data_IF_037638430161
#
_entry.id   IF_037638430161
#
_cell.length_a   1.000
_cell.length_b   1.000
_cell.length_c   1.000
_cell.angle_alpha   90.00
_cell.angle_beta   90.00
_cell.angle_gamma   90.00
#
_symmetry.space_group_name_H-M   'P 1'
#
loop_
_entity.id
_entity.type
_entity.pdbx_description
1 polymer ?
#
# COMPACT_ATOMS: atom_id res chain seq x y z
N UNK A 1 21.79 -9.04 -0.79
CA UNK A 1 22.34 -8.06 -0.36
C UNK A 1 22.73 -8.12 0.69
N UNK A 2 24.03 -7.34 0.92
CA UNK A 2 25.00 -7.43 2.43
C UNK A 2 24.24 -6.03 3.28
N UNK A 3 23.49 -6.14 3.49
CA UNK A 3 22.75 -5.09 4.68
C UNK A 3 23.98 -4.48 5.69
N UNK A 4 24.66 -5.14 6.14
CA UNK A 4 25.40 -4.73 7.22
C UNK A 4 26.69 -4.78 6.34
N UNK A 5 27.16 -4.79 5.54
CA UNK A 5 28.29 -3.88 4.65
C UNK A 5 27.67 -2.14 4.08
N UNK A 6 26.76 -2.57 3.73
CA UNK A 6 25.70 -1.22 3.07
C UNK A 6 25.91 0.02 4.98
N UNK A 7 25.88 -0.89 5.87
CA UNK A 7 25.47 -0.13 7.32
C UNK A 7 27.23 0.62 7.51
N UNK A 8 27.96 -0.39 7.38
CA UNK A 8 29.78 0.10 7.48
C UNK A 8 29.81 1.26 7.31
N UNK A 9 30.26 1.94 8.47
CA UNK A 9 30.95 3.43 8.25
C UNK A 9 31.62 3.75 7.07
N UNK A 10 31.50 4.70 6.26
CA UNK A 10 32.38 4.43 5.11
C UNK A 10 33.92 5.19 5.51
N UNK A 11 34.00 6.19 6.38
CA UNK A 11 35.23 6.24 7.19
C UNK A 11 34.95 7.00 8.54
N UNK A 12 36.26 6.67 9.39
CA UNK A 12 35.85 7.12 10.91
C UNK A 12 35.94 8.91 10.75
N UNK A 13 36.29 9.83 9.76
CA UNK A 13 35.75 11.09 9.96
C UNK A 13 35.07 11.27 9.25
N UNK A 14 33.86 10.41 8.33
CA UNK A 14 32.89 11.01 7.58
C UNK A 14 32.18 9.44 7.40
N UNK A 15 31.12 9.17 8.32
CA UNK A 15 30.75 8.00 8.55
C UNK A 15 29.58 7.79 7.67
N UNK A 16 29.22 8.90 7.26
CA UNK A 16 27.86 8.74 6.01
C UNK A 16 28.38 9.24 4.33
N UNK A 17 30.06 9.51 4.32
CA UNK A 17 30.53 9.71 3.42
C UNK A 17 30.10 10.99 2.40
N UNK A 18 29.92 11.19 1.49
CA UNK A 18 30.20 12.37 0.77
C UNK A 18 28.60 12.66 -0.33
N UNK A 19 28.50 14.04 0.04
CA UNK A 19 27.20 14.22 -0.53
C UNK A 19 26.88 14.14 -2.16
N UNK A 20 25.85 13.26 -2.58
CA UNK A 20 26.24 13.06 -4.03
C UNK A 20 25.73 13.83 -5.02
N UNK A 21 24.77 14.81 -4.93
CA UNK A 21 23.60 15.86 -5.62
C UNK A 21 24.48 16.07 -6.99
N UNK A 22 25.91 16.40 -6.80
CA UNK A 22 26.35 16.81 -8.54
C UNK A 22 27.50 15.15 -8.77
N UNK A 23 27.27 14.39 -8.09
CA UNK A 23 28.00 13.25 -8.08
C UNK A 23 27.54 12.66 -9.89
N UNK A 24 28.47 12.51 -10.53
CA UNK A 24 28.37 11.95 -12.34
C UNK A 24 27.51 10.39 -12.42
N UNK A 25 27.89 9.50 -11.14
CA UNK A 25 27.22 8.16 -11.54
C UNK A 25 26.03 8.32 -10.53
N UNK A 26 25.82 9.43 -9.49
CA UNK A 26 24.51 9.27 -9.15
C UNK A 26 23.34 10.06 -9.90
N UNK A 27 24.11 10.82 -10.51
CA UNK A 27 23.25 11.65 -11.86
C UNK A 27 23.16 10.84 -13.34
N UNK A 28 24.07 9.44 -13.35
CA UNK A 28 23.76 8.81 -14.42
C UNK A 28 22.54 8.08 -14.01
N UNK A 29 22.30 6.99 -12.33
CA UNK A 29 21.67 6.58 -12.12
C UNK A 29 20.36 6.94 -12.19
N UNK A 30 20.06 8.35 -12.12
CA UNK A 30 18.92 8.82 -12.14
C UNK A 30 17.73 8.80 -13.57
N UNK A 31 18.93 8.97 -14.92
CA UNK A 31 18.84 8.71 -16.09
C UNK A 31 18.27 7.64 -16.16
N UNK A 32 19.48 6.77 -15.79
CA UNK A 32 18.70 5.06 -16.15
C UNK A 32 17.32 4.83 -15.63
N UNK A 33 17.12 4.89 -14.59
CA UNK A 33 16.25 5.08 -13.80
C UNK A 33 15.05 5.21 -14.68
N UNK A 34 15.25 6.06 -15.18
CA UNK A 34 13.73 6.61 -15.88
C UNK A 34 13.37 5.43 -17.62
N UNK A 35 13.78 4.47 -17.95
CA UNK A 35 14.02 3.64 -18.71
C UNK A 35 14.24 4.33 -20.01
N UNK A 36 13.71 3.72 -21.21
CA UNK A 36 13.41 4.57 -22.47
C UNK A 36 11.61 4.65 -22.46
N UNK A 37 11.75 6.13 -22.65
CA UNK A 37 9.92 6.08 -22.76
C UNK A 37 9.64 5.54 -24.46
N UNK A 38 8.37 5.36 -24.70
CA UNK A 38 7.35 5.55 -26.17
C UNK A 38 8.82 6.26 -26.91
N UNK A 39 8.79 6.16 -27.74
CA UNK A 39 9.25 6.60 -29.36
C UNK A 39 8.53 6.06 -30.36
N UNK A 40 8.37 7.36 -31.40
CA UNK A 40 7.47 7.65 -32.59
C UNK A 40 9.12 7.24 -33.94
N UNK A 41 9.23 6.37 -34.34
CA UNK A 41 10.25 5.92 -35.47
C UNK A 41 9.57 5.78 -36.79
N UNK A 42 9.32 6.78 -37.30
CA UNK A 42 8.32 6.85 -38.65
C UNK A 42 7.15 6.45 -38.58
N UNK A 43 6.42 5.16 -39.17
CA UNK A 43 5.34 5.46 -39.23
C UNK A 43 5.25 3.95 -37.87
N UNK A 44 6.46 3.71 -36.93
CA UNK A 44 6.16 2.36 -36.23
C UNK A 44 6.12 3.55 -34.97
N UNK A 45 5.50 2.82 -33.83
CA UNK A 45 5.57 3.39 -32.51
C UNK A 45 6.85 2.23 -31.40
N UNK A 46 7.25 2.31 -30.80
CA UNK A 46 8.26 1.78 -29.89
C UNK A 46 7.86 1.88 -28.64
N UNK A 47 6.95 0.77 -27.94
CA UNK A 47 6.52 1.12 -26.77
C UNK A 47 7.92 1.12 -25.92
N UNK A 48 7.50 1.87 -24.86
CA UNK A 48 8.09 1.84 -23.52
C UNK A 48 9.16 0.94 -22.71
N UNK A 49 10.51 0.79 -22.59
CA UNK A 49 11.18 0.03 -22.26
C UNK A 49 11.57 0.20 -20.77
N UNK A 50 11.22 -0.63 -19.84
CA UNK A 50 11.85 -0.82 -18.37
C UNK A 50 13.20 -0.45 -18.22
N UNK A 51 13.44 0.19 -16.80
CA UNK A 51 15.13 0.37 -16.67
C UNK A 51 15.69 -0.90 -16.38
N UNK A 52 16.91 -1.11 -16.86
CA UNK A 52 17.47 -2.22 -16.71
C UNK A 52 18.12 -2.21 -15.14
N UNK A 53 17.06 -3.23 -14.30
CA UNK A 53 17.23 -3.13 -13.15
C UNK A 53 18.04 -3.79 -12.27
N UNK A 54 19.25 -4.49 -12.71
CA UNK A 54 20.31 -5.26 -12.39
C UNK A 54 21.83 -4.21 -12.36
N UNK A 55 21.45 -3.38 -13.79
CA UNK A 55 22.19 -1.93 -14.06
C UNK A 55 22.23 -1.21 -12.70
N UNK A 56 20.48 -0.60 -12.25
CA UNK A 56 20.21 -0.16 -11.55
C UNK A 56 20.61 -0.74 -9.92
N UNK A 57 20.50 -1.35 -9.49
CA UNK A 57 20.91 -2.57 -8.15
C UNK A 57 21.96 -2.24 -8.10
N UNK A 58 23.45 -2.92 -9.15
CA UNK A 58 24.23 -2.39 -9.03
C UNK A 58 25.08 -0.98 -8.86
N UNK A 59 24.59 -0.40 -9.32
CA UNK A 59 25.23 1.34 -8.98
C UNK A 59 24.42 1.82 -8.00
N UNK A 60 23.56 1.82 -7.67
CA UNK A 60 22.98 2.12 -6.45
C UNK A 60 23.64 1.45 -5.14
N UNK A 61 23.78 0.11 -5.05
CA UNK A 61 25.07 -0.47 -4.18
C UNK A 61 26.36 0.10 -4.18
N UNK A 62 26.99 0.36 -5.60
CA UNK A 62 28.56 1.21 -5.24
C UNK A 62 28.35 2.28 -4.79
N UNK A 63 27.33 3.19 -4.89
CA UNK A 63 27.06 4.43 -4.67
C UNK A 63 26.69 4.54 -3.05
N UNK A 64 26.03 3.48 -2.36
CA UNK A 64 25.68 3.55 -1.40
C UNK A 64 27.13 2.81 -0.57
N UNK A 65 27.69 2.28 -0.88
CA UNK A 65 29.39 1.90 0.05
C UNK A 65 30.22 3.43 0.17
N UNK A 66 29.83 4.68 -0.87
CA UNK A 66 30.68 5.83 -0.51
C UNK A 66 30.07 7.01 -0.02
N UNK A 67 28.36 6.85 -0.12
CA UNK A 67 27.48 7.61 0.51
C UNK A 67 26.70 7.28 1.26
N UNK A 68 25.85 7.43 2.20
CA UNK A 68 25.23 7.34 2.45
C UNK A 68 23.86 8.09 2.59
N UNK A 69 23.23 7.84 1.18
CA UNK A 69 22.14 8.67 1.06
C UNK A 69 20.63 8.39 0.42
N UNK A 70 19.73 8.75 1.81
CA UNK A 70 18.10 8.44 1.07
C UNK A 70 17.48 8.40 -0.09
N UNK A 71 18.53 9.40 -1.20
CA UNK A 71 17.94 9.91 -2.32
C UNK A 71 18.17 8.05 -3.51
N UNK A 72 19.26 7.67 -2.80
CA UNK A 72 19.71 6.47 -3.36
C UNK A 72 19.00 5.39 -3.46
N UNK A 73 18.48 5.03 -2.13
CA UNK A 73 18.03 3.72 -1.49
C UNK A 73 16.90 3.45 -2.35
N UNK A 74 15.72 4.66 -3.08
CA UNK A 74 14.71 4.56 -3.64
C UNK A 74 15.10 3.67 -4.96
N UNK A 75 16.04 4.04 -5.50
CA UNK A 75 16.16 2.89 -6.61
C UNK A 75 16.91 1.92 -6.35
N UNK A 76 17.07 1.64 -5.51
CA UNK A 76 17.67 0.36 -4.49
C UNK A 76 16.42 -0.64 -4.10
N UNK A 77 14.98 0.19 -3.89
CA UNK A 77 13.71 -0.44 -3.64
C UNK A 77 13.31 -1.16 -4.75
N UNK A 78 13.31 0.03 -5.75
CA UNK A 78 12.78 -0.29 -6.97
C UNK A 78 13.24 -1.28 -7.87
N UNK A 79 14.80 -1.27 -8.03
CA UNK A 79 15.35 -2.44 -8.52
C UNK A 79 15.01 -3.59 -7.50
N UNK A 80 15.02 -3.62 -6.04
CA UNK A 80 15.08 -4.95 -5.64
C UNK A 80 13.84 -5.96 -5.26
N UNK A 81 12.87 -4.67 -5.61
CA UNK A 81 11.39 -5.03 -5.53
C UNK A 81 11.25 -5.83 -6.86
N UNK A 82 12.03 -5.22 -7.91
CA UNK A 82 11.59 -5.72 -9.69
C UNK A 82 12.36 -7.17 -9.51
N UNK A 83 13.70 -7.55 -9.23
CA UNK A 83 14.65 -8.48 -9.37
C UNK A 83 14.13 -9.35 -8.09
N UNK A 84 13.68 -8.98 -6.82
CA UNK A 84 13.60 -10.12 -5.83
C UNK A 84 12.18 -10.25 -5.18
N UNK A 85 11.40 -9.15 -5.82
CA UNK A 85 10.12 -9.20 -4.86
C UNK A 85 9.77 -8.17 -3.78
N UNK A 86 8.84 -9.04 -2.77
CA UNK A 86 8.62 -8.90 -1.48
C UNK A 86 9.65 -8.99 -0.61
N UNK A 87 10.81 -10.09 -0.81
CA UNK A 87 11.90 -9.80 -0.50
C UNK A 87 12.76 -8.92 -0.43
N UNK A 88 13.25 -8.46 -1.34
CA UNK A 88 14.00 -7.20 -1.88
C UNK A 88 13.47 -5.75 -0.86
N UNK A 89 11.94 -6.13 -1.21
CA UNK A 89 11.29 -4.66 -0.35
C UNK A 89 11.65 -4.49 0.67
N UNK A 90 11.58 -5.79 1.73
CA UNK A 90 11.81 -5.91 3.46
C UNK A 90 12.95 -5.82 3.58
N UNK A 91 13.87 -6.40 2.42
CA UNK A 91 15.52 -5.86 2.95
C UNK A 91 15.63 -4.71 3.12
N UNK A 92 15.28 -3.64 1.90
CA UNK A 92 15.57 -2.24 1.60
C UNK A 92 15.06 -1.77 2.80
N UNK A 93 13.57 -1.58 3.15
CA UNK A 93 13.28 -0.63 3.91
C UNK A 93 13.82 -1.15 5.16
N UNK A 94 14.28 -2.74 5.57
CA UNK A 94 14.45 -2.26 7.05
C UNK A 94 15.74 -1.63 6.74
N UNK A 95 16.97 -1.27 5.56
CA UNK A 95 18.53 -1.01 5.86
C UNK A 95 17.81 0.48 5.99
N UNK A 96 16.95 0.78 5.62
CA UNK A 96 16.51 2.53 5.28
C UNK A 96 16.21 2.54 7.05
N UNK A 97 15.40 1.71 7.34
CA UNK A 97 15.41 2.27 8.95
C UNK A 97 16.60 1.82 9.66
N UNK A 98 17.42 1.23 9.41
CA UNK A 98 18.84 1.12 10.50
C UNK A 98 19.64 2.31 9.81
N UNK A 99 19.87 2.84 8.70
CA UNK A 99 20.54 4.02 8.83
C UNK A 99 20.05 5.44 9.03
N UNK A 100 18.62 5.34 9.36
CA UNK A 100 17.47 6.48 9.91
C UNK A 100 17.97 6.60 11.31
N UNK A 101 18.16 4.88 11.93
CA UNK A 101 18.61 5.03 13.58
C UNK A 101 19.83 5.26 13.59
N UNK A 102 20.74 5.04 12.78
CA UNK A 102 22.56 4.93 13.25
C UNK A 102 22.75 6.46 12.92
N UNK A 103 22.66 6.79 11.61
CA UNK A 103 23.07 7.70 11.05
C UNK A 103 22.59 9.49 10.58
N UNK A 104 21.24 9.33 11.38
CA UNK A 104 20.35 10.35 11.40
C UNK A 104 21.39 11.50 11.14
N UNK A 105 21.64 12.48 12.30
CA UNK A 105 22.38 13.73 11.96
C UNK A 105 23.39 13.78 10.58
N UNK A 106 24.04 12.83 10.68
CA UNK A 106 25.01 12.70 9.19
C UNK A 106 24.62 12.13 7.77
N UNK A 107 23.38 11.50 7.62
CA UNK A 107 22.43 10.88 6.47
C UNK A 107 22.35 12.04 5.91
N UNK A 108 22.59 11.69 4.33
CA UNK A 108 22.35 12.46 3.13
C UNK A 108 20.80 12.33 2.82
N UNK A 109 20.29 13.62 2.47
CA UNK A 109 20.66 14.54 2.35
C UNK A 109 20.73 15.35 3.78
N UNK A 110 22.07 16.00 3.92
CA UNK A 110 22.07 16.65 5.69
C UNK A 110 20.90 17.28 5.57
N UNK A 111 20.37 18.00 7.10
CA UNK A 111 20.11 19.13 7.52
C UNK A 111 20.51 19.97 7.97
N UNK A 112 20.23 21.22 6.72
CA UNK A 112 21.09 22.51 7.39
C UNK A 112 21.24 23.47 8.24
N UNK A 113 21.79 23.60 9.37
CA UNK A 113 21.78 24.23 10.80
C UNK A 113 21.88 25.44 10.53
N UNK A 114 21.87 26.60 9.35
CA UNK A 114 21.66 27.82 8.54
C UNK A 114 20.28 28.08 7.91
N UNK A 115 18.94 26.56 7.82
CA UNK A 115 18.02 27.00 7.29
C UNK A 115 17.17 26.15 8.35
N UNK A 116 17.68 26.33 10.06
CA UNK A 116 16.82 26.08 10.99
C UNK A 116 16.50 23.98 11.01
N UNK A 117 17.44 23.77 10.86
CA UNK A 117 17.34 22.10 10.45
C UNK A 117 16.24 21.25 9.87
N UNK A 118 15.75 22.04 8.68
CA UNK A 118 14.51 22.03 7.83
C UNK A 118 14.60 20.64 7.18
N UNK A 119 13.36 19.57 7.15
CA UNK A 119 14.01 18.04 6.98
C UNK A 119 13.53 17.99 5.93
N UNK A 120 12.94 18.74 5.15
CA UNK A 120 11.40 18.78 3.89
C UNK A 120 12.49 18.30 2.82
N UNK A 121 13.84 18.52 2.42
CA UNK A 121 14.52 17.13 1.37
C UNK A 121 14.38 15.70 1.79
N UNK A 122 14.92 15.79 2.90
CA UNK A 122 14.33 14.40 3.54
C UNK A 122 12.93 13.56 3.46
N UNK A 123 12.36 14.46 3.80
CA UNK A 123 10.82 13.78 4.09
C UNK A 123 11.23 13.46 2.03
N UNK A 124 11.01 14.19 1.59
CA UNK A 124 10.63 14.13 -0.08
C UNK A 124 11.20 13.04 -0.43
N UNK A 125 12.78 12.75 -0.10
CA UNK A 125 13.46 11.62 -0.16
C UNK A 125 12.67 10.31 -0.26
N UNK A 126 12.65 10.37 1.13
CA UNK A 126 11.44 9.54 1.92
C UNK A 126 10.30 8.87 1.09
N UNK A 127 9.73 10.03 1.07
CA UNK A 127 8.48 9.74 0.14
C UNK A 127 8.47 9.53 -1.67
N UNK A 128 9.85 9.43 -1.87
CA UNK A 128 10.03 8.89 -3.18
C UNK A 128 9.46 7.75 -3.13
N UNK A 129 9.93 7.07 -1.80
CA UNK A 129 9.69 5.48 -1.69
C UNK A 129 8.34 4.76 -2.15
N UNK A 130 6.96 6.00 -2.36
CA UNK A 130 6.04 5.67 -2.82
C UNK A 130 5.62 5.83 -4.09
N UNK A 131 6.33 6.53 -4.93
CA UNK A 131 6.20 6.89 -6.25
C UNK A 131 5.45 5.44 -7.42
N UNK A 132 4.62 6.29 -8.02
CA UNK A 132 3.77 5.24 -8.94
C UNK A 132 4.61 3.95 -9.61
N UNK A 133 5.53 4.05 -9.60
CA UNK A 133 6.41 3.08 -10.21
C UNK A 133 6.68 2.04 -8.75
N UNK A 134 6.81 2.49 -7.76
CA UNK A 134 7.24 1.60 -6.83
C UNK A 134 6.06 0.64 -6.38
N UNK A 135 4.51 2.03 -6.57
CA UNK A 135 3.36 1.07 -6.29
C UNK A 135 3.16 -0.19 -7.46
N UNK A 136 3.44 0.66 -8.53
CA UNK A 136 3.03 -0.55 -9.74
C UNK A 136 3.64 -2.11 -9.87
N UNK A 137 5.24 -1.82 -9.29
CA UNK A 137 6.25 -2.90 -9.17
C UNK A 137 5.88 -3.69 -7.87
N UNK A 138 5.22 -3.25 -6.93
CA UNK A 138 4.28 -4.25 -5.65
C UNK A 138 3.20 -4.73 -6.28
N UNK A 139 2.49 -3.94 -6.64
CA UNK A 139 1.67 -4.46 -6.90
C UNK A 139 1.48 -5.98 -8.34
N UNK A 140 2.46 -5.98 -9.02
CA UNK A 140 3.04 -6.71 -10.18
C UNK A 140 3.96 -7.49 -9.55
N UNK A 141 4.37 -7.76 -7.96
CA UNK A 141 5.28 -8.41 -7.31
C UNK A 141 4.79 -9.99 -7.30
N UNK A 142 4.89 -11.46 -7.66
CA UNK A 142 4.47 -12.48 -7.47
C UNK A 142 4.41 -12.88 -6.15
N UNK A 143 3.32 -13.41 -5.54
CA UNK A 143 3.05 -14.01 -4.31
C UNK A 143 3.17 -15.66 -4.20
N UNK A 144 2.98 -15.90 -4.90
CA UNK A 144 3.62 -17.37 -5.43
C UNK A 144 3.16 -17.87 -6.80
N UNK A 145 3.81 -18.84 -6.69
CA UNK A 145 3.36 -20.11 -7.71
C UNK A 145 2.94 -21.43 -7.85
N UNK A 146 1.71 -21.51 -8.56
CA UNK A 146 1.36 -22.75 -8.45
C UNK A 146 1.58 -23.39 -9.57
N UNK A 147 1.62 -24.85 -9.44
CA UNK A 147 1.62 -25.75 -10.16
C UNK A 147 0.62 -25.93 -11.43
N UNK A 148 -1.07 -25.70 -11.02
CA UNK A 148 -1.19 -25.37 -11.79
C UNK A 148 -2.39 -24.70 -12.12
N UNK A 149 -1.81 -23.09 -11.73
CA UNK A 149 -2.15 -22.02 -11.79
C UNK A 149 -1.35 -20.71 -12.52
N UNK A 150 -0.05 -21.11 -12.48
CA UNK A 150 1.30 -20.35 -12.38
C UNK A 150 1.26 -19.42 -11.81
N UNK A 151 2.18 -18.53 -11.81
CA UNK A 151 2.61 -17.27 -10.99
C UNK A 151 1.38 -16.17 -11.19
N UNK A 152 1.10 -16.45 -9.68
CA UNK A 152 0.00 -15.39 -9.16
C UNK A 152 0.28 -14.47 -8.35
N UNK A 153 0.23 -13.09 -9.07
CA UNK A 153 0.61 -11.43 -8.39
C UNK A 153 -0.02 -11.20 -7.43
N UNK A 154 0.84 -9.82 -6.58
CA UNK A 154 -0.45 -9.13 -5.93
C UNK A 154 -1.67 -8.78 -6.75
N UNK A 155 -1.38 -7.98 -7.39
CA UNK A 155 -2.60 -7.25 -8.34
C UNK A 155 -3.67 -8.75 -8.14
N UNK A 156 -3.23 -9.52 -8.65
CA UNK A 156 -4.42 -10.59 -9.40
C UNK A 156 -5.12 -11.37 -7.81
N UNK A 157 -4.14 -11.44 -6.97
CA UNK A 157 -4.62 -11.67 -5.68
C UNK A 157 -5.96 -11.03 -4.72
N UNK A 158 -5.48 -9.83 -5.16
CA UNK A 158 -6.16 -8.17 -4.63
C UNK A 158 -7.54 -8.18 -5.38
N UNK A 159 -7.32 -8.43 -6.90
CA UNK A 159 -8.75 -8.67 -7.42
C UNK A 159 -9.71 -9.76 -7.06
N UNK A 160 -9.09 -11.30 -6.50
CA UNK A 160 -9.92 -12.26 -6.51
C UNK A 160 -10.38 -12.09 -5.02
N UNK A 161 -9.57 -11.58 -4.25
CA UNK A 161 -9.89 -11.59 -2.68
C UNK A 161 -11.37 -10.70 -3.05
N UNK A 162 -11.50 -9.85 -3.85
CA UNK A 162 -12.79 -8.80 -3.64
C UNK A 162 -11.82 -7.31 -3.11
N UNK A 163 -10.95 -7.22 -2.50
CA UNK A 163 -10.32 -5.75 -1.76
C UNK A 163 -9.91 -4.59 -2.85
N UNK A 164 -9.59 -5.15 -4.55
CA UNK A 164 -9.52 -4.12 -4.83
C UNK A 164 -10.04 -4.65 -6.18
N UNK A 165 -10.41 -3.57 -7.75
CA UNK A 165 -11.19 -4.48 -8.90
C UNK A 165 -10.63 -3.91 -9.94
N UNK A 166 -9.62 -4.82 -10.86
CA UNK A 166 -9.02 -4.68 -11.94
C UNK A 166 -9.76 -5.36 -13.15
N UNK A 167 -10.48 -4.92 -14.38
CA UNK A 167 -10.48 -5.00 -15.40
C UNK A 167 -10.53 -6.08 -16.03
N UNK A 168 -8.60 -6.08 -16.11
CA UNK A 168 -7.89 -6.90 -16.93
C UNK A 168 -7.86 -8.49 -15.94
N UNK A 169 -8.34 -8.30 -15.11
CA UNK A 169 -7.97 -9.28 -14.07
C UNK A 169 -8.78 -10.88 -13.87
N UNK A 170 -8.81 -11.76 -14.19
CA UNK A 170 -9.54 -12.53 -14.14
C UNK A 170 -9.64 -13.96 -13.52
N UNK A 171 -8.72 -13.56 -12.19
CA UNK A 171 -8.71 -15.18 -11.39
C UNK A 171 -9.71 -14.84 -10.43
N UNK A 172 -10.34 -15.50 -10.09
CA UNK A 172 -11.71 -16.17 -9.05
C UNK A 172 -10.96 -16.17 -7.94
N UNK A 173 -11.92 -16.01 -6.51
CA UNK A 173 -11.39 -16.15 -5.11
C UNK A 173 -11.24 -17.76 -5.06
N UNK A 174 -12.28 -18.42 -6.14
CA UNK A 174 -11.89 -20.01 -5.57
C UNK A 174 -10.74 -20.45 -6.14
N UNK A 175 -10.40 -20.13 -7.17
CA UNK A 175 -9.32 -20.39 -8.00
C UNK A 175 -7.92 -19.70 -7.16
N UNK A 176 -8.20 -17.93 -6.66
CA UNK A 176 -6.93 -17.89 -5.33
C UNK A 176 -6.60 -18.86 -4.35
N UNK A 177 -7.68 -19.04 -4.07
CA UNK A 177 -7.31 -20.21 -2.99
C UNK A 177 -7.05 -21.78 -3.06
N UNK A 178 -7.11 -21.91 -4.69
CA UNK A 178 -7.18 -23.54 -4.96
C UNK A 178 -5.22 -23.37 -5.17
N UNK A 179 -4.68 -22.33 -6.02
CA UNK A 179 -3.35 -21.82 -6.13
C UNK A 179 -2.75 -21.94 -5.02
N UNK A 180 -2.85 -21.29 -4.14
CA UNK A 180 -2.34 -20.94 -2.73
C UNK A 180 -2.16 -22.42 -2.30
N UNK A 181 -3.10 -23.37 -2.23
CA UNK A 181 -2.91 -24.85 -1.74
C UNK A 181 -2.41 -25.64 -2.57
N UNK A 182 -1.86 -25.77 -3.78
CA UNK A 182 -0.66 -26.16 -5.03
C UNK A 182 0.32 -25.51 -4.62
N UNK A 183 0.49 -24.77 -4.08
CA UNK A 183 1.75 -23.37 -3.78
C UNK A 183 2.66 -24.52 -3.04
N UNK A 184 4.08 -23.94 -3.31
CA UNK A 184 5.29 -24.35 -2.25
C UNK A 184 4.74 -23.54 -0.33
N UNK A 185 4.70 -24.26 0.20
CA UNK A 185 4.22 -23.85 2.14
C UNK A 185 5.30 -23.20 2.57
N UNK A 186 6.85 -23.78 2.39
CA UNK A 186 7.56 -22.77 2.58
C UNK A 186 8.11 -21.49 1.95
N UNK A 187 8.04 -21.32 0.42
CA UNK A 187 7.83 -20.52 -0.35
C UNK A 187 6.64 -19.35 -0.01
N UNK A 188 5.46 -19.80 0.39
CA UNK A 188 4.40 -18.62 0.76
C UNK A 188 4.88 -18.38 2.06
N UNK A 189 5.25 -19.37 2.81
CA UNK A 189 5.96 -18.70 4.79
C UNK A 189 7.06 -16.88 4.55
N UNK A 190 8.01 -17.97 3.64
CA UNK A 190 9.03 -16.64 3.58
C UNK A 190 8.30 -15.43 2.52
N UNK A 191 7.45 -15.64 1.74
CA UNK A 191 6.48 -14.53 1.14
C UNK A 191 5.50 -13.77 2.29
N UNK A 192 4.95 -14.28 3.39
CA UNK A 192 4.48 -13.57 4.38
C UNK A 192 5.37 -12.72 5.39
N UNK A 193 6.70 -13.47 5.96
CA UNK A 193 7.79 -12.72 6.94
C UNK A 193 8.27 -11.98 6.03
N UNK A 194 8.24 -11.98 4.69
CA UNK A 194 8.81 -10.63 3.90
C UNK A 194 7.48 -9.19 3.76
N UNK A 195 6.61 -10.35 3.85
CA UNK A 195 5.45 -8.78 3.49
C UNK A 195 4.99 -8.33 5.17
N UNK A 196 5.35 -9.16 6.01
CA UNK A 196 5.31 -8.63 7.43
C UNK A 196 6.37 -7.90 8.04
N UNK A 197 7.77 -8.32 7.46
CA UNK A 197 8.79 -7.42 7.58
C UNK A 197 8.70 -6.05 6.92
N UNK A 198 8.57 -6.02 5.72
CA UNK A 198 8.24 -4.61 5.31
C UNK A 198 7.43 -3.86 5.80
N UNK A 199 6.36 -4.28 5.90
CA UNK A 199 5.19 -3.05 7.18
C UNK A 199 5.55 -2.81 8.07
N UNK A 200 6.20 -3.94 9.32
CA UNK A 200 6.71 -3.32 10.08
C UNK A 200 7.78 -2.34 10.03
N UNK A 201 8.42 -2.34 8.75
CA UNK A 201 10.07 -1.36 8.57
C UNK A 201 9.38 -0.23 8.02
N UNK A 202 8.46 0.00 7.24
CA UNK A 202 7.14 1.11 7.04
C UNK A 202 6.98 1.47 8.38
N UNK A 203 6.26 1.05 9.37
CA UNK A 203 5.76 1.57 10.40
C UNK A 203 6.87 2.37 11.55
N UNK A 204 7.96 1.44 11.39
CA UNK A 204 9.50 1.50 12.35
C UNK A 204 9.92 3.40 11.65
N UNK A 205 10.40 3.51 10.15
CA UNK A 205 10.54 4.45 9.41
C UNK A 205 9.52 5.64 9.73
N UNK A 206 8.36 5.91 9.74
CA UNK A 206 7.69 6.92 10.45
C UNK A 206 7.80 7.24 11.54
N UNK A 207 7.94 5.90 12.35
CA UNK A 207 8.09 6.59 14.01
C UNK A 207 9.18 7.24 14.01
N UNK A 208 10.38 6.76 13.55
CA UNK A 208 11.72 7.32 13.93
C UNK A 208 11.87 9.13 13.50
N UNK A 209 11.02 9.02 11.63
CA UNK A 209 11.21 10.32 11.40
C UNK A 209 10.16 11.30 12.16
N UNK A 210 9.16 10.70 12.55
CA UNK A 210 8.29 11.64 13.29
C UNK A 210 8.75 11.68 14.94
N UNK A 211 9.50 10.90 15.35
CA UNK A 211 10.46 11.10 16.71
C UNK A 211 11.63 12.41 16.77
N UNK A 212 12.03 12.49 15.27
CA UNK A 212 13.29 13.76 15.06
C UNK A 212 12.96 14.72 14.87
N UNK A 213 11.33 14.99 13.65
CA UNK A 213 10.93 16.18 13.07
C UNK A 213 9.54 16.82 13.70
N UNK A 214 8.74 16.17 14.99
CA UNK A 214 7.59 15.87 15.10
C UNK A 214 6.33 15.05 13.99
N UNK A 215 5.25 15.32 14.50
CA UNK A 215 4.77 14.62 13.61
C UNK A 215 3.82 15.20 12.79
N UNK A 216 3.71 16.68 12.68
CA UNK A 216 3.64 17.49 11.82
C UNK A 216 4.04 17.51 9.90
N UNK A 217 5.34 17.22 10.57
CA UNK A 217 6.54 17.19 9.20
C UNK A 217 6.86 15.64 8.92
N UNK A 218 6.24 14.87 9.67
CA UNK A 218 6.67 13.16 9.62
C UNK A 218 6.27 12.99 7.89
N UNK A 219 6.70 11.47 7.59
CA UNK A 219 6.71 11.19 6.29
C UNK A 219 5.42 9.88 6.42
N UNK A 220 4.86 9.66 5.51
CA UNK A 220 3.26 8.92 4.98
C UNK A 220 3.96 8.20 4.39
N UNK A 221 4.08 6.49 4.59
CA UNK A 221 3.88 5.48 3.57
C UNK A 221 2.86 4.80 3.27
N UNK A 222 1.70 5.39 3.83
CA UNK A 222 0.45 4.53 4.04
C UNK A 222 0.11 4.12 2.18
N UNK A 223 0.61 4.75 1.15
CA UNK A 223 0.69 3.83 0.07
C UNK A 223 1.24 2.44 -0.40
N UNK A 224 2.34 2.93 0.84
CA UNK A 224 3.39 1.01 0.72
C UNK A 224 2.21 0.08 1.65
N UNK A 225 2.15 0.72 2.65
CA UNK A 225 1.78 -0.30 3.93
C UNK A 225 0.36 -0.93 3.80
N UNK A 226 -0.65 0.06 3.26
CA UNK A 226 -1.81 -1.08 2.45
C UNK A 226 -1.49 -1.96 1.87
N UNK A 227 -1.13 -2.11 0.86
CA UNK A 227 -1.17 -3.15 0.24
C UNK A 227 -0.25 -4.47 0.58
N UNK A 228 0.74 -3.76 1.25
CA UNK A 228 1.09 -4.88 2.37
C UNK A 228 0.30 -5.46 3.29
N UNK A 229 -0.10 -5.03 3.70
CA UNK A 229 -1.53 -5.40 5.03
C UNK A 229 -2.61 -6.16 4.28
N UNK A 230 -2.84 -5.84 3.02
CA UNK A 230 -3.95 -6.85 1.94
C UNK A 230 -3.37 -7.62 1.23
N UNK A 231 -1.91 -7.79 1.32
CA UNK A 231 -0.96 -9.27 0.96
C UNK A 231 -1.68 -9.66 1.82
N UNK A 232 -0.82 -9.69 3.12
CA UNK A 232 -0.81 -10.54 4.55
C UNK A 232 -2.54 -10.80 4.77
N UNK A 233 -3.77 -10.42 4.30
CA UNK A 233 -4.95 -10.37 4.21
C UNK A 233 -5.30 -11.70 3.62
N UNK A 234 -4.80 -11.48 2.60
CA UNK A 234 -5.49 -12.78 1.72
C UNK A 234 -4.64 -13.67 1.64
N UNK A 235 -3.25 -13.54 2.08
CA UNK A 235 -2.31 -14.95 2.65
C UNK A 235 -3.05 -15.45 3.74
N UNK A 236 -3.13 -14.55 5.15
CA UNK A 236 -3.79 -15.54 5.84
C UNK A 236 -5.31 -16.11 5.93
N UNK A 237 -6.05 -15.94 4.98
CA UNK A 237 -7.55 -16.33 4.43
C UNK A 237 -7.22 -17.44 3.74
N UNK A 238 -5.91 -17.83 3.02
CA UNK A 238 -5.58 -18.64 2.22
C UNK A 238 -5.43 -20.03 2.94
N UNK A 239 -4.55 -19.64 4.46
CA UNK A 239 -3.78 -20.65 5.00
C UNK A 239 -4.87 -20.93 6.31
N UNK A 240 -5.89 -22.14 6.57
CA UNK A 240 -6.35 -22.40 7.55
C UNK A 240 -5.53 -22.48 8.82
N UNK A 241 -5.19 -22.01 9.40
CA UNK A 241 -4.49 -22.46 10.67
C UNK A 241 -4.20 -23.63 11.04
N UNK A 242 -3.16 -23.90 10.61
CA UNK A 242 -2.00 -24.83 11.09
C UNK A 242 -1.46 -24.69 12.67
N UNK A 243 -1.58 -24.04 13.29
CA UNK A 243 -1.36 -24.01 14.39
C UNK A 243 -2.56 -23.16 15.40
N UNK A 244 -2.97 -24.51 15.79
CA UNK A 244 -4.16 -23.64 17.51
C UNK A 244 -5.56 -23.29 16.98
N UNK A 245 -6.13 -23.54 16.66
CA UNK A 245 -7.56 -24.07 16.72
C UNK A 245 -7.65 -24.97 18.31
N UNK A 246 -7.02 -23.82 19.37
CA UNK A 246 -8.12 -24.04 20.67
C UNK A 246 -9.59 -24.20 20.55
N UNK A 247 -9.97 -24.96 19.90
CA UNK A 247 -11.56 -25.18 20.19
C UNK A 247 -11.95 -25.11 21.89
N UNK A 248 -12.67 -24.27 22.32
CA UNK A 248 -13.07 -24.38 23.87
C UNK A 248 -13.60 -26.02 24.28
N UNK A 249 -13.12 -26.17 24.58
CA UNK A 249 -13.40 -27.73 25.79
C UNK A 249 -15.05 -27.55 25.89
N UNK A 250 -15.82 -28.11 24.98
CA UNK A 250 -17.19 -28.32 25.98
C UNK A 250 -16.87 -29.10 26.97
N UNK A 251 -16.47 -28.66 27.86
CA UNK A 251 -16.98 -29.42 29.43
C UNK A 251 -18.57 -30.01 29.79
N UNK A 252 -18.77 -31.17 29.21
CA UNK A 252 -19.97 -32.09 29.90
C UNK A 252 -19.85 -31.64 30.97
N UNK A 253 -21.30 -31.27 31.54
CA UNK A 253 -22.10 -31.97 32.81
C UNK A 253 -23.06 -31.92 32.90
N UNK A 254 -23.23 -33.35 32.80
CA UNK A 254 -25.21 -33.66 33.50
C UNK A 254 -25.44 -34.06 34.32
N UNK A 255 -26.15 -33.01 34.72
CA UNK A 255 -27.15 -33.99 35.61
C UNK A 255 -28.33 -32.41 35.76
N UNK A 256 -29.62 -33.22 35.78
CA UNK A 256 -30.90 -32.00 35.72
C UNK A 256 -31.19 -32.08 36.75
N UNK A 257 -32.72 -31.28 36.93
CA UNK A 257 -33.84 -30.94 36.23
C UNK A 257 -34.30 -29.59 36.01
N UNK A 258 -34.93 -30.23 34.80
CA UNK A 258 -36.71 -29.21 34.45
C UNK A 258 -36.91 -28.08 35.02
N UNK A 259 -37.36 -27.05 34.86
CA UNK A 259 -37.74 -26.03 34.89
C UNK A 259 -38.56 -25.20 33.79
N UNK A 260 -39.71 -25.33 33.29
CA UNK A 260 -40.31 -24.57 31.88
C UNK A 260 -40.01 -22.93 32.60
N UNK A 261 -39.40 -22.29 31.45
CA UNK A 261 -39.54 -20.47 31.68
C UNK A 261 -39.54 -20.16 30.05
N UNK A 262 -40.24 -19.62 29.45
CA UNK A 262 -40.78 -18.82 28.43
C UNK A 262 -39.24 -18.33 27.46
N UNK A 263 -39.10 -18.79 26.29
CA UNK A 263 -38.13 -17.83 25.22
C UNK A 263 -37.83 -16.30 25.52
N UNK A 264 -36.28 -16.43 25.56
CA UNK A 264 -36.09 -14.86 25.94
C UNK A 264 -35.53 -14.38 24.74
N UNK A 265 -35.27 -12.73 24.63
CA UNK A 265 -35.55 -12.40 23.11
C UNK A 265 -33.80 -11.74 22.87
N UNK A 266 -33.86 -11.83 21.60
CA UNK A 266 -32.34 -11.59 20.58
C UNK A 266 -31.55 -10.99 21.22
N UNK A 267 -30.12 -10.76 21.73
CA UNK A 267 -29.14 -10.00 21.68
C UNK A 267 -29.15 -9.19 21.22
N UNK A 268 -28.79 -8.12 22.06
CA UNK A 268 -28.85 -6.88 21.02
C UNK A 268 -27.64 -6.79 20.10
N UNK A 269 -27.44 -6.89 19.28
CA UNK A 269 -26.53 -6.01 18.31
C UNK A 269 -25.93 -4.91 18.80
N UNK A 270 -24.15 -4.15 18.77
CA UNK A 270 -23.76 -3.44 19.01
C UNK A 270 -24.14 -2.19 18.45
N UNK A 271 -24.15 -1.43 19.25
CA UNK A 271 -24.41 -0.14 18.74
C UNK A 271 -23.87 0.64 17.91
N UNK A 272 -23.81 0.26 16.54
CA UNK A 272 -22.50 1.27 15.47
C UNK A 272 -23.30 0.43 14.30
N UNK A 273 -23.55 -0.82 13.92
CA UNK A 273 -23.48 -1.28 12.92
C UNK A 273 -24.88 -0.56 11.98
N UNK A 274 -24.76 -0.28 10.87
CA UNK A 274 -25.97 0.93 9.75
C UNK A 274 -26.18 -0.95 8.92
N UNK A 275 -27.35 -1.00 9.38
CA UNK A 275 -28.37 -2.74 9.00
C UNK A 275 -29.40 -1.97 7.64
N UNK A 276 -29.42 -0.76 7.34
CA UNK A 276 -30.05 0.05 6.36
C UNK A 276 -30.16 1.15 6.00
N UNK A 277 -31.04 1.90 4.88
CA UNK A 277 -30.31 2.82 4.32
C UNK A 277 -31.07 4.06 4.81
N UNK A 278 -32.04 3.93 5.57
CA UNK A 278 -32.33 5.07 6.80
C UNK A 278 -31.94 5.07 7.61
N UNK A 279 -31.10 3.65 7.88
CA UNK A 279 -30.28 4.44 9.45
C UNK A 279 -28.71 5.18 8.86
N UNK A 280 -28.26 5.03 7.61
CA UNK A 280 -27.43 5.81 6.75
C UNK A 280 -28.23 7.16 6.99
N UNK A 281 -29.00 7.20 6.25
CA UNK A 281 -30.23 9.03 6.52
C UNK A 281 -30.20 9.29 7.63
N UNK A 282 -30.43 8.55 9.04
CA UNK A 282 -30.42 9.19 10.38
C UNK A 282 -29.35 9.31 10.69
N UNK A 283 -27.92 8.98 10.21
CA UNK A 283 -26.96 9.11 10.72
C UNK A 283 -25.91 10.57 10.10
N UNK A 284 -26.33 10.80 8.83
CA UNK A 284 -26.09 11.65 7.71
C UNK A 284 -26.64 13.05 8.72
N UNK A 285 -28.07 13.15 9.09
CA UNK A 285 -28.75 14.08 9.58
C UNK A 285 -28.12 14.17 11.08
N UNK A 286 -27.67 13.31 12.23
CA UNK A 286 -26.57 13.61 13.20
C UNK A 286 -25.56 14.18 12.94
N UNK A 287 -24.70 13.96 11.87
CA UNK A 287 -23.49 14.53 11.32
C UNK A 287 -23.79 16.35 10.66
N UNK A 288 -24.47 15.78 9.97
CA UNK A 288 -25.31 17.61 9.54
C UNK A 288 -25.77 18.34 11.05
N UNK A 289 -26.11 17.95 11.82
CA UNK A 289 -27.07 18.90 12.90
C UNK A 289 -25.36 18.96 14.05
N UNK A 290 -24.78 17.90 13.96
CA UNK A 290 -22.91 18.45 14.36
C UNK A 290 -22.17 19.86 13.75
N UNK A 291 -22.11 19.12 12.45
CA UNK A 291 -21.48 20.64 11.66
C UNK A 291 -22.37 21.56 12.04
N UNK A 292 -23.67 21.75 12.06
CA UNK A 292 -24.37 23.22 11.95
C UNK A 292 -24.46 24.17 12.99
N UNK A 293 -23.58 22.91 14.38
CA UNK A 293 -23.49 23.64 16.20
C UNK A 293 -22.28 23.87 15.74
N UNK A 294 -21.23 22.91 15.32
CA UNK A 294 -19.94 23.38 15.88
C UNK A 294 -18.79 23.84 14.87
N UNK A 295 -20.04 23.60 13.31
CA UNK A 295 -18.42 24.11 12.26
C UNK A 295 -19.39 24.97 11.45
N UNK A 296 -20.35 25.96 11.35
CA UNK A 296 -21.22 26.42 10.56
C UNK A 296 -20.48 27.21 9.43
N UNK A 297 -19.06 27.51 9.39
CA UNK A 297 -18.48 27.84 8.25
C UNK A 297 -17.22 26.50 7.69
N UNK A 298 -17.76 25.48 7.86
CA UNK A 298 -17.44 24.30 7.00
C UNK A 298 -18.33 23.81 5.75
N UNK A 299 -17.52 23.31 4.68
CA UNK A 299 -17.93 22.93 3.45
C UNK A 299 -18.76 21.42 3.36
N UNK A 300 -18.63 21.15 4.82
CA UNK A 300 -18.85 19.68 4.69
C UNK A 300 -20.64 19.59 4.68
N UNK A 301 -21.44 20.32 5.45
CA UNK A 301 -22.68 19.90 5.31
C UNK A 301 -23.78 20.20 3.95
N UNK A 302 -22.92 21.39 3.13
CA UNK A 302 -22.93 21.82 1.55
C UNK A 302 -22.85 20.08 1.05
N UNK A 303 -21.66 19.41 0.86
CA UNK A 303 -21.68 17.94 -0.10
C UNK A 303 -22.31 16.69 0.90
N UNK A 304 -22.46 17.04 2.06
CA UNK A 304 -23.33 15.73 2.86
C UNK A 304 -24.49 16.25 2.60
N UNK A 305 -25.41 17.41 2.16
CA UNK A 305 -26.98 17.42 2.12
C UNK A 305 -26.97 17.06 0.43
N UNK A 306 -25.85 17.31 -0.24
CA UNK A 306 -25.77 16.51 -1.77
C UNK A 306 -25.87 14.88 -2.15
N UNK A 307 -24.77 14.53 -0.75
CA UNK A 307 -25.10 13.24 -0.94
C UNK A 307 -26.16 12.21 0.20
N UNK A 308 -26.63 13.00 0.76
CA UNK A 308 -28.19 13.22 1.26
C UNK A 308 -29.64 12.25 0.21
N UNK A 309 -29.62 13.82 -0.40
CA UNK A 309 -30.47 13.55 -1.68
C UNK A 309 -30.32 12.50 -3.00
N UNK A 310 -28.75 12.04 -2.78
CA UNK A 310 -28.60 10.80 -3.50
C UNK A 310 -29.10 9.32 -3.14
N UNK A 311 -28.77 9.67 -2.06
CA UNK A 311 -29.30 7.89 -1.11
C UNK A 311 -30.57 7.13 -1.61
N UNK A 312 -31.79 7.83 -1.97
CA UNK A 312 -32.95 7.41 -3.12
C UNK A 312 -32.76 7.85 -4.13
N UNK A 313 -32.02 8.47 -4.72
CA UNK A 313 -31.87 8.81 -6.41
C UNK A 313 -31.81 7.42 -7.06
N UNK A 314 -32.79 7.64 -8.02
CA UNK A 314 -32.32 6.70 -9.41
C UNK A 314 -31.21 7.18 -10.13
N UNK A 315 -30.89 5.75 -10.87
CA UNK A 315 -29.18 6.09 -10.79
C UNK A 315 -28.98 7.24 -12.33
N UNK A 316 -30.44 7.04 -13.24
CA UNK A 316 -30.68 8.70 -14.03
C UNK A 316 -30.41 9.75 -13.41
N UNK A 317 -31.28 10.11 -12.04
CA UNK A 317 -31.49 11.26 -11.44
C UNK A 317 -29.59 11.28 -11.20
N UNK A 318 -29.01 10.52 -10.45
CA UNK A 318 -27.68 10.43 -10.21
C UNK A 318 -26.49 11.15 -11.31
N UNK A 319 -26.65 10.57 -12.12
CA UNK A 319 -25.89 10.88 -13.19
C UNK A 319 -26.42 12.35 -14.34
N UNK A 320 -27.67 12.80 -13.53
CA UNK A 320 -27.77 14.12 -14.01
C UNK A 320 -27.56 15.58 -13.04
N UNK A 321 -27.45 14.76 -11.91
CA UNK A 321 -26.83 15.69 -10.73
C UNK A 321 -25.19 15.40 -10.52
N UNK A 322 -24.58 14.55 -11.46
CA UNK A 322 -23.18 14.87 -10.62
C UNK A 322 -21.97 15.22 -12.34
N UNK A 323 -22.95 15.04 -13.43
CA UNK A 323 -21.80 15.17 -14.96
C UNK A 323 -23.23 15.36 -15.45
N UNK A 324 -23.56 16.76 -15.63
CA UNK A 324 -24.76 17.68 -16.65
C UNK A 324 -24.46 17.32 -18.16
N UNK A 325 -23.06 17.18 -18.44
CA UNK A 325 -22.33 17.08 -19.51
C UNK A 325 -22.24 15.91 -20.60
N UNK A 326 -22.43 14.53 -19.25
CA UNK A 326 -22.64 13.36 -19.65
C UNK A 326 -23.59 12.40 -20.14
N UNK A 327 -24.86 13.35 -20.14
CA UNK A 327 -26.41 13.05 -20.11
C UNK A 327 -26.11 12.84 -21.89
N UNK A 328 -25.36 13.13 -22.95
CA UNK A 328 -25.21 12.79 -24.25
C UNK A 328 -24.64 11.60 -24.69
N UNK A 329 -23.85 11.01 -23.98
CA UNK A 329 -23.25 9.70 -23.72
C UNK A 329 -24.19 8.60 -23.34
N UNK A 330 -25.20 9.12 -22.38
CA UNK A 330 -25.76 8.11 -21.47
C UNK A 330 -27.30 7.69 -22.60
N UNK A 331 -27.93 8.97 -23.61
CA UNK A 331 -28.47 8.33 -24.80
C UNK A 331 -28.06 8.08 -25.42
N UNK A 332 -26.32 7.75 -25.86
CA UNK A 332 -26.26 6.62 -27.04
C UNK A 332 -25.86 5.67 -26.12
N UNK A 333 -26.01 5.40 -25.18
CA UNK A 333 -25.94 3.50 -24.41
C UNK A 333 -27.20 3.17 -24.03
N UNK A 334 -28.31 4.00 -24.20
CA UNK A 334 -29.93 3.93 -23.40
C UNK A 334 -30.57 3.40 -25.01
N UNK A 335 -30.63 3.91 -26.00
CA UNK A 335 -30.99 3.55 -27.43
C UNK A 335 -32.25 4.07 -27.22
N UNK A 336 -32.80 4.46 -28.68
CA UNK A 336 -34.15 4.64 -28.38
C UNK A 336 -35.16 3.93 -27.93
N UNK A 337 -36.03 4.41 -26.90
CA UNK A 337 -37.08 3.97 -26.15
C UNK A 337 -38.03 3.05 -27.65
N UNK A 338 -38.11 1.66 -27.07
CA UNK A 338 -38.90 0.59 -27.81
C UNK A 338 -40.81 0.79 -27.04
N UNK A 339 -40.92 0.75 -28.43
CA UNK A 339 -42.54 0.94 -28.32
C UNK A 339 -43.35 0.54 -26.97
#
# INVERSE_FOLDING_TARGET
>A
MDVPLLLTAVSATSPCGEDMEYDAQFLQLERDAKGQPERSMGDSILPAEPPEWRSIQQQSLDLLQRSKDLRITHFLLQSSLALQGVAGLADVLTLINALLREYWTDLHPRLDADDDNDPTVRINALSGLTSDATIRLLRESILTRSRTFGPVSLRAALNASGLMSFPDEQLGAQQLHAAFLDSDPEHLQATRDALSAARAACEAIEQQVSDQVGSAQGVDLTLLKQPLKQALQVLNQAVPDTQGSSEPEAVSDDNAPSVEYAAAPAAPRPAGDIASRDEVLRSLDKILAYYTRHEPSSPLPVLLNRAKNLVHADFAAIVRNLIPDGMSQFENLRGPDGE
#
